data_IF_586462220279
#
_entry.id   IF_586462220279
#
_cell.length_a   1.000
_cell.length_b   1.000
_cell.length_c   1.000
_cell.angle_alpha   90.00
_cell.angle_beta   90.00
_cell.angle_gamma   90.00
#
_symmetry.space_group_name_H-M   'P 1'
#
loop_
_entity.id
_entity.type
_entity.pdbx_description
1 polymer ?
#
# COMPACT_ATOMS: atom_id res chain seq x y z
N UNK A 1 27.37 2.14 -1.35
CA UNK A 1 27.00 1.81 -0.31
C UNK A 1 27.13 -0.03 -0.29
N UNK A 2 27.73 -1.01 0.51
CA UNK A 2 27.73 -2.46 0.68
C UNK A 2 26.46 -2.67 1.24
N UNK A 3 26.00 -3.71 1.05
CA UNK A 3 24.50 -4.07 1.74
C UNK A 3 24.60 -5.94 2.05
N UNK A 4 24.56 -6.33 3.56
CA UNK A 4 24.27 -7.62 3.37
C UNK A 4 23.21 -8.05 2.84
N UNK A 5 23.50 -8.89 2.40
CA UNK A 5 22.75 -9.20 0.77
C UNK A 5 21.21 -10.23 1.98
N UNK A 6 21.72 -11.20 2.95
CA UNK A 6 20.87 -11.71 4.03
C UNK A 6 20.03 -11.05 4.24
N UNK A 7 20.55 -10.29 5.04
CA UNK A 7 19.77 -8.95 5.56
C UNK A 7 18.72 -8.39 4.35
N UNK A 8 18.71 -7.88 3.24
CA UNK A 8 18.02 -7.71 2.36
C UNK A 8 16.83 -8.54 1.84
N UNK A 9 17.06 -10.24 1.49
CA UNK A 9 16.74 -11.31 0.94
C UNK A 9 15.65 -11.81 2.15
N UNK A 10 16.05 -11.22 3.90
CA UNK A 10 15.02 -11.77 4.59
C UNK A 10 13.59 -10.94 4.91
N UNK A 11 13.70 -10.05 4.21
CA UNK A 11 12.68 -8.81 3.71
C UNK A 11 12.31 -9.08 2.64
N UNK A 12 12.82 -9.39 1.25
CA UNK A 12 12.61 -9.60 0.42
C UNK A 12 11.73 -11.13 -0.22
N UNK A 13 11.99 -11.92 0.92
CA UNK A 13 11.75 -13.62 0.51
C UNK A 13 11.97 -13.91 -1.14
N UNK A 14 11.19 -14.19 -1.66
CA UNK A 14 11.16 -14.49 -3.10
C UNK A 14 10.99 -13.68 -4.07
N UNK A 15 11.10 -12.01 -3.50
CA UNK A 15 10.46 -11.24 -4.59
C UNK A 15 12.07 -10.42 -5.37
N UNK A 16 11.82 -10.21 -6.40
CA UNK A 16 13.29 -9.80 -7.10
C UNK A 16 13.32 -8.49 -7.68
N UNK A 17 11.73 -7.89 -6.92
CA UNK A 17 11.75 -6.53 -7.16
C UNK A 17 11.37 -5.69 -5.34
N UNK A 18 12.32 -4.60 -4.84
CA UNK A 18 11.75 -4.11 -3.80
C UNK A 18 11.61 -2.27 -3.83
N UNK A 19 10.49 -1.66 -3.55
CA UNK A 19 10.54 -0.31 -3.65
C UNK A 19 11.19 0.06 -2.42
N UNK A 20 12.19 1.15 -2.79
CA UNK A 20 12.80 2.14 -1.57
C UNK A 20 12.42 3.14 -0.84
N UNK A 21 11.89 3.46 -0.18
CA UNK A 21 11.49 4.78 0.23
C UNK A 21 12.13 5.38 1.90
N UNK A 22 12.38 6.66 2.03
CA UNK A 22 12.97 7.14 2.90
C UNK A 22 13.31 8.82 3.48
N UNK A 23 13.60 8.84 4.53
CA UNK A 23 13.91 10.16 4.60
C UNK A 23 15.60 10.48 4.02
N UNK A 24 15.60 11.44 2.75
CA UNK A 24 17.11 11.75 2.34
C UNK A 24 18.31 11.46 3.31
N UNK A 25 18.14 12.30 4.72
CA UNK A 25 19.30 11.79 6.03
C UNK A 25 19.52 10.67 5.98
N UNK A 26 18.76 9.24 5.81
CA UNK A 26 18.94 7.95 6.07
C UNK A 26 19.27 7.38 5.12
N UNK A 27 20.01 7.85 3.72
CA UNK A 27 20.59 6.91 2.95
C UNK A 27 20.11 6.24 1.74
N UNK A 28 18.21 6.86 1.67
CA UNK A 28 17.28 5.40 1.00
C UNK A 28 17.85 5.39 -0.78
N UNK A 29 18.23 7.01 -1.08
CA UNK A 29 18.75 6.82 -2.41
C UNK A 29 20.26 5.82 -2.96
N UNK A 30 21.38 6.01 -1.99
CA UNK A 30 22.46 4.92 -1.46
C UNK A 30 21.88 3.85 -2.16
N UNK A 31 20.87 3.38 -0.57
CA UNK A 31 20.72 1.81 -0.44
C UNK A 31 19.42 1.53 -1.86
N UNK A 32 19.08 2.29 -2.49
CA UNK A 32 18.58 1.66 -3.57
C UNK A 32 19.27 1.09 -4.83
N UNK A 33 20.41 2.09 -4.87
CA UNK A 33 21.45 2.18 -5.66
C UNK A 33 22.18 0.99 -5.25
N UNK A 34 23.11 0.62 -4.46
CA UNK A 34 23.56 -0.72 -3.63
C UNK A 34 22.49 -1.67 -3.90
N UNK A 35 21.28 -1.80 -3.99
CA UNK A 35 20.38 -2.96 -3.75
C UNK A 35 20.49 -3.34 -5.36
N UNK A 36 20.18 -2.52 -6.36
CA UNK A 36 20.44 -2.57 -7.32
C UNK A 36 21.83 -3.37 -8.17
N UNK A 37 22.72 -3.26 -7.90
CA UNK A 37 24.31 -3.88 -7.90
C UNK A 37 23.88 -5.01 -7.54
N UNK A 38 23.01 -5.93 -6.95
CA UNK A 38 23.05 -6.79 -6.16
C UNK A 38 22.43 -7.77 -7.79
N UNK A 39 23.09 -8.95 -8.04
CA UNK A 39 22.73 -9.73 -9.18
C UNK A 39 21.24 -10.11 -9.24
N UNK A 40 20.04 -10.21 -10.05
CA UNK A 40 19.02 -10.57 -10.12
C UNK A 40 18.38 -10.00 -9.29
N UNK A 41 18.65 -8.77 -8.31
CA UNK A 41 17.30 -7.72 -7.36
C UNK A 41 17.16 -6.31 -8.62
N UNK A 42 16.33 -6.07 -8.32
CA UNK A 42 15.92 -4.45 -9.59
C UNK A 42 14.86 -3.37 -7.84
N UNK A 43 15.55 -2.72 -7.44
CA UNK A 43 15.47 -1.68 -6.54
C UNK A 43 14.42 -0.27 -7.69
N UNK A 44 13.49 0.28 -7.14
CA UNK A 44 12.86 1.17 -7.37
C UNK A 44 12.60 2.39 -6.54
N UNK A 45 13.58 3.95 -6.33
CA UNK A 45 12.79 4.54 -5.79
C UNK A 45 11.82 5.38 -6.32
N UNK A 46 11.47 6.50 -5.35
CA UNK A 46 10.32 7.33 -6.08
C UNK A 46 9.46 7.94 -6.87
N UNK A 47 10.84 8.02 -8.11
CA UNK A 47 11.45 8.91 -9.06
C UNK A 47 11.23 8.29 -10.05
N UNK A 48 11.53 6.33 -9.64
CA UNK A 48 11.75 5.84 -11.08
C UNK A 48 10.77 4.66 -10.82
N UNK A 49 9.68 4.65 -9.52
CA UNK A 49 8.60 3.89 -9.93
C UNK A 49 7.17 4.02 -10.67
N UNK A 50 7.15 3.39 -11.88
CA UNK A 50 6.27 3.86 -13.01
C UNK A 50 5.05 2.86 -12.15
N UNK A 51 3.81 3.68 -11.95
CA UNK A 51 2.32 3.42 -11.51
C UNK A 51 2.01 2.36 -12.48
N UNK A 52 1.32 1.30 -11.96
CA UNK A 52 0.58 0.55 -13.01
C UNK A 52 -0.86 0.71 -12.97
N UNK A 53 -1.57 1.31 -12.07
CA UNK A 53 -3.19 1.33 -12.01
C UNK A 53 -2.99 2.99 -11.81
N UNK A 54 -4.42 3.48 -12.17
CA UNK A 54 -4.73 4.79 -12.19
C UNK A 54 -5.05 5.42 -10.62
N UNK A 55 -4.72 5.47 -9.79
CA UNK A 55 -4.77 5.42 -8.37
C UNK A 55 -5.19 7.09 -7.92
N UNK A 56 -4.90 8.13 -9.04
CA UNK A 56 -4.66 9.40 -8.82
C UNK A 56 -6.60 9.78 -9.30
N UNK A 57 -7.20 10.42 -8.06
CA UNK A 57 -8.39 10.79 -8.62
C UNK A 57 -8.05 12.41 -8.89
N UNK A 58 -8.85 12.53 -10.39
CA UNK A 58 -8.86 13.47 -11.53
C UNK A 58 -9.36 14.45 -10.41
N UNK A 59 -10.37 14.54 -9.61
CA UNK A 59 -10.73 16.15 -8.84
C UNK A 59 -9.70 16.29 -7.98
N UNK A 60 -8.19 15.97 -8.11
CA UNK A 60 -7.84 16.74 -7.13
C UNK A 60 -6.37 16.90 -8.33
N UNK A 61 -6.06 18.31 -7.49
CA UNK A 61 -4.75 18.77 -8.26
C UNK A 61 -3.50 17.86 -8.27
N UNK A 62 -2.75 17.65 -9.19
CA UNK A 62 -1.50 16.95 -8.83
C UNK A 62 -0.70 18.01 -8.21
N UNK A 63 0.10 17.30 -7.42
CA UNK A 63 1.27 18.02 -6.65
C UNK A 63 2.60 16.62 -6.95
N UNK A 64 4.05 17.35 -6.75
CA UNK A 64 5.22 16.25 -6.55
C UNK A 64 4.44 15.29 -4.98
N UNK A 65 4.20 16.44 -4.29
CA UNK A 65 3.70 15.97 -2.86
C UNK A 65 2.72 14.77 -2.91
N UNK A 66 1.95 14.82 -3.84
CA UNK A 66 0.67 14.22 -3.92
C UNK A 66 0.82 12.70 -4.69
N UNK A 67 1.82 12.92 -6.04
CA UNK A 67 2.53 11.43 -6.16
C UNK A 67 3.38 10.96 -5.78
N UNK A 68 4.21 11.17 -4.48
CA UNK A 68 4.76 10.14 -3.69
C UNK A 68 3.40 8.83 -2.86
N UNK A 69 2.95 9.48 -2.84
CA UNK A 69 1.18 9.00 -1.70
C UNK A 69 0.99 7.85 -2.94
N UNK A 70 0.94 8.39 -4.00
CA UNK A 70 -0.19 7.41 -5.15
C UNK A 70 0.87 6.49 -5.47
N UNK A 71 1.96 6.49 -5.55
CA UNK A 71 2.84 5.01 -5.67
C UNK A 71 2.54 4.23 -4.27
N UNK A 72 2.19 4.84 -3.12
CA UNK A 72 1.95 3.89 -1.93
C UNK A 72 0.63 2.91 -2.51
N UNK A 73 -0.05 3.69 -2.94
CA UNK A 73 -1.49 3.14 -3.45
C UNK A 73 -1.54 2.42 -4.30
N UNK A 74 -0.75 2.51 -5.10
CA UNK A 74 -0.57 1.62 -6.21
C UNK A 74 0.09 0.43 -6.24
N UNK A 75 1.00 0.20 -5.42
CA UNK A 75 2.02 -0.38 -5.25
C UNK A 75 1.21 -1.83 -4.06
N UNK A 76 0.37 -0.75 -2.76
CA UNK A 76 -0.24 -1.98 -1.93
C UNK A 76 -1.61 -2.28 -3.01
N UNK A 77 -2.21 -1.46 -3.97
CA UNK A 77 -3.08 -2.35 -4.98
C UNK A 77 -2.40 -3.62 -5.95
N UNK A 78 -1.76 -3.31 -6.24
CA UNK A 78 -0.41 -4.63 -7.13
C UNK A 78 -0.21 -5.50 -6.24
N UNK A 79 0.32 -5.20 -5.33
CA UNK A 79 0.29 -6.74 -4.52
C UNK A 79 -0.70 -6.95 -4.01
N UNK A 80 -2.13 -6.45 -3.84
CA UNK A 80 -3.17 -7.26 -3.15
C UNK A 80 -3.85 -8.01 -4.36
N UNK A 81 -3.87 -7.64 -5.51
CA UNK A 81 -4.00 -8.46 -6.74
C UNK A 81 -2.58 -9.93 -7.15
N UNK A 82 -1.59 -9.05 -6.68
CA UNK A 82 -0.02 -10.23 -6.86
C UNK A 82 -1.02 -11.65 -5.56
N UNK A 83 -1.38 -11.08 -4.30
CA UNK A 83 -1.60 -12.22 -3.50
C UNK A 83 -2.52 -12.95 -4.24
N UNK A 84 -3.84 -12.44 -4.54
CA UNK A 84 -4.36 -12.60 -5.14
C UNK A 84 -4.41 -13.93 -6.18
N UNK A 85 -3.08 -13.49 -6.79
CA UNK A 85 -3.05 -14.67 -8.10
C UNK A 85 -1.96 -15.29 -7.76
N UNK A 86 -1.45 -15.26 -6.16
CA UNK A 86 -0.17 -16.41 -5.71
C UNK A 86 1.27 -15.80 -6.28
N UNK A 87 0.98 -14.57 -6.64
CA UNK A 87 2.46 -13.81 -6.79
C UNK A 87 3.10 -13.00 -5.56
N UNK A 88 4.64 -13.36 -5.69
CA UNK A 88 5.53 -12.79 -4.87
C UNK A 88 5.20 -11.08 -4.71
N UNK A 89 5.01 -10.65 -3.76
CA UNK A 89 4.65 -9.02 -3.21
C UNK A 89 5.91 -8.36 -3.20
N UNK A 90 5.69 -7.25 -3.71
CA UNK A 90 7.00 -5.98 -3.79
C UNK A 90 6.89 -5.60 -2.59
N UNK A 91 8.28 -5.73 -1.54
CA UNK A 91 8.26 -5.43 0.02
C UNK A 91 8.65 -3.98 -0.68
N UNK A 92 7.95 -3.12 0.06
CA UNK A 92 8.78 -1.72 -0.24
C UNK A 92 9.34 -1.11 1.56
N UNK A 93 10.30 -0.94 1.03
CA UNK A 93 11.58 -0.55 2.48
C UNK A 93 11.66 1.06 2.56
N UNK A 94 10.93 1.33 3.70
CA UNK A 94 10.90 2.56 4.44
C UNK A 94 11.90 2.66 5.55
N UNK A 95 13.40 3.00 4.84
CA UNK A 95 14.34 4.08 5.44
C UNK A 95 14.25 4.70 6.43
N UNK A 96 14.13 4.10 8.04
CA UNK A 96 13.55 5.32 8.93
C UNK A 96 14.77 5.38 10.38
N UNK A 97 15.92 4.80 9.43
CA UNK A 97 17.26 5.32 10.56
C UNK A 97 18.34 5.01 10.06
N UNK A 98 19.59 5.51 10.18
CA UNK A 98 20.90 5.07 9.48
C UNK A 98 21.98 5.11 10.95
N UNK A 99 22.85 3.89 11.18
CA UNK A 99 23.54 4.36 12.65
C UNK A 99 23.00 4.59 13.62
N UNK A 100 23.25 5.64 14.22
CA UNK A 100 22.71 5.49 15.92
C UNK A 100 21.42 6.81 15.44
N UNK A 101 20.86 7.64 14.38
CA UNK A 101 19.96 8.18 14.35
C UNK A 101 18.79 7.39 13.62
N UNK A 102 17.75 8.12 13.79
CA UNK A 102 16.17 7.17 13.55
C UNK A 102 15.33 8.62 13.88
N UNK A 103 14.26 8.11 13.10
CA UNK A 103 13.25 8.97 12.94
C UNK A 103 12.54 9.13 14.29
N UNK A 104 11.81 10.72 14.64
CA UNK A 104 11.39 10.59 15.47
C UNK A 104 9.70 10.01 15.31
N UNK A 105 9.12 9.44 15.76
CA UNK A 105 7.96 8.67 15.49
C UNK A 105 6.72 9.96 16.10
N UNK A 106 6.84 10.89 17.15
CA UNK A 106 5.94 11.93 17.71
C UNK A 106 6.11 12.97 16.31
N UNK A 107 7.00 13.20 15.54
CA UNK A 107 6.77 13.98 14.16
C UNK A 107 5.68 14.06 13.07
N UNK A 108 5.79 12.29 13.21
CA UNK A 108 4.35 11.83 11.95
C UNK A 108 3.21 12.18 12.36
N UNK A 109 2.80 12.70 13.30
CA UNK A 109 1.57 13.37 13.68
C UNK A 109 1.60 15.00 13.53
N UNK A 110 2.89 15.50 13.55
CA UNK A 110 2.75 16.97 12.96
C UNK A 110 1.70 17.32 12.18
N UNK A 111 1.66 18.95 12.62
CA UNK A 111 0.79 19.46 11.09
C UNK A 111 2.48 20.48 10.98
N UNK A 112 3.18 20.31 9.64
CA UNK A 112 4.17 21.39 9.34
C UNK A 112 3.33 22.17 8.92
N UNK A 113 3.30 23.35 8.78
CA UNK A 113 2.80 24.79 8.09
C UNK A 113 3.91 24.72 7.05
N UNK A 114 5.29 24.66 7.07
CA UNK A 114 6.01 25.12 6.27
C UNK A 114 6.00 23.64 4.87
N UNK A 115 5.66 24.11 3.80
CA UNK A 115 6.05 23.21 2.87
C UNK A 115 7.30 22.90 2.39
N UNK A 116 8.22 23.35 2.95
CA UNK A 116 9.69 23.08 2.86
C UNK A 116 10.31 22.27 3.83
N UNK A 117 10.01 22.08 5.08
CA UNK A 117 10.08 21.56 6.22
C UNK A 117 9.42 19.45 6.29
N UNK A 118 8.06 19.92 5.20
CA UNK A 118 7.34 18.90 4.69
C UNK A 118 8.23 17.96 3.84
N UNK A 119 10.01 17.68 4.91
CA UNK A 119 10.22 16.33 3.76
C UNK A 119 9.56 14.94 3.12
N UNK A 120 9.68 14.17 2.39
CA UNK A 120 9.04 13.03 1.54
C UNK A 120 9.03 12.62 2.54
N UNK A 121 7.82 11.94 3.87
CA UNK A 121 8.14 10.91 4.32
C UNK A 121 7.25 10.98 5.50
N UNK A 122 6.79 11.93 5.81
CA UNK A 122 5.69 12.28 7.36
C UNK A 122 4.06 11.83 6.63
N UNK A 123 3.91 12.51 5.53
CA UNK A 123 2.70 12.01 4.96
C UNK A 123 2.34 10.61 4.50
N UNK A 124 3.28 10.15 3.74
CA UNK A 124 3.80 9.18 3.10
C UNK A 124 3.69 8.04 4.45
N UNK A 125 4.13 8.05 5.52
CA UNK A 125 4.25 6.68 6.66
C UNK A 125 2.52 7.46 7.18
N UNK A 126 1.71 8.66 6.97
CA UNK A 126 0.60 8.28 7.74
C UNK A 126 -0.13 7.79 6.40
N UNK A 127 0.29 7.99 5.01
CA UNK A 127 -0.76 6.75 3.82
C UNK A 127 -0.17 5.45 4.28
N UNK A 128 0.98 5.78 4.51
CA UNK A 128 1.33 3.67 5.15
C UNK A 128 0.16 3.09 5.55
N UNK A 129 0.02 3.74 6.79
CA UNK A 129 -0.87 3.78 8.10
C UNK A 129 -2.16 3.61 7.83
N UNK A 130 -3.04 4.90 6.85
CA UNK A 130 -4.48 4.37 6.67
C UNK A 130 -4.50 3.07 5.45
N UNK A 131 -3.23 2.78 4.89
CA UNK A 131 -3.54 1.87 3.95
C UNK A 131 -3.76 0.70 5.04
N UNK A 132 -2.88 0.00 5.62
CA UNK A 132 -3.18 -0.77 6.60
C UNK A 132 -4.31 -1.03 7.63
N UNK A 133 -4.92 -0.10 7.96
CA UNK A 133 -6.18 0.15 8.74
C UNK A 133 -7.59 0.37 8.16
N UNK A 134 -7.55 1.22 6.85
CA UNK A 134 -8.76 1.86 6.36
C UNK A 134 -9.92 1.20 5.72
N UNK A 135 -8.86 -0.23 4.83
CA UNK A 135 -10.14 -0.84 3.82
C UNK A 135 -9.92 -2.15 3.68
N UNK A 136 -10.36 -2.62 4.77
CA UNK A 136 -10.62 -4.01 5.06
C UNK A 136 -9.50 -4.81 5.15
N UNK A 137 -10.25 -6.29 5.63
CA UNK A 137 -8.87 -7.09 6.29
C UNK A 137 -8.01 -7.50 5.41
N UNK A 138 -8.07 -7.77 4.49
CA UNK A 138 -7.27 -8.19 3.46
C UNK A 138 -6.27 -7.53 3.03
N UNK A 139 -7.17 -6.45 2.64
CA UNK A 139 -5.77 -5.26 2.17
C UNK A 139 -5.17 -4.99 3.10
N UNK A 140 -5.87 -4.80 4.52
CA UNK A 140 -4.77 -4.06 5.64
C UNK A 140 -3.71 -5.28 5.50
N UNK A 141 -3.86 -6.39 5.44
CA UNK A 141 -2.82 -7.37 5.44
C UNK A 141 -1.65 -7.56 4.41
N UNK A 142 -2.39 -7.09 3.23
CA UNK A 142 -1.31 -6.62 2.38
C UNK A 142 -0.25 -5.61 2.20
N UNK A 143 -1.26 -4.45 2.99
CA UNK A 143 -0.12 -3.47 2.93
C UNK A 143 0.63 -3.50 4.09
N UNK A 144 0.39 -4.80 5.48
CA UNK A 144 1.14 -4.66 6.86
C UNK A 144 2.45 -5.64 6.20
N UNK A 145 2.15 -6.71 5.05
CA UNK A 145 2.83 -7.32 4.17
C UNK A 145 4.11 -6.53 3.71
N UNK A 146 3.14 -5.31 2.74
CA UNK A 146 4.02 -4.62 2.00
C UNK A 146 5.03 -3.73 2.84
N UNK A 147 4.57 -3.45 3.97
CA UNK A 147 5.57 -1.95 4.44
C UNK A 147 6.57 -2.35 5.12
N UNK A 148 7.67 -2.58 5.25
CA UNK A 148 8.89 -2.96 5.73
C UNK A 148 9.83 -1.72 6.46
N UNK A 149 9.46 -1.66 7.46
CA UNK A 149 10.51 -0.27 7.94
C UNK A 149 11.73 -0.85 8.44
N UNK A 150 12.75 0.07 7.82
CA UNK A 150 14.21 -0.67 8.28
C UNK A 150 15.05 0.68 8.75
N UNK A 151 15.97 0.39 10.08
CA UNK A 151 16.97 0.99 10.02
C UNK A 151 18.69 0.44 9.50
N UNK A 152 19.33 1.28 8.57
CA UNK A 152 20.50 0.92 8.35
C UNK A 152 21.90 1.05 9.13
N UNK A 153 21.94 -0.45 9.83
CA UNK A 153 23.02 -0.45 10.78
C UNK A 153 24.03 -0.64 10.52
N UNK A 154 25.66 -0.08 10.75
CA UNK A 154 26.94 -0.66 10.06
C UNK A 154 27.33 -1.88 10.45
N UNK A 155 27.87 -2.67 10.19
CA UNK A 155 29.33 -3.65 10.51
C UNK A 155 29.93 -3.80 9.08
N UNK A 156 30.71 -4.70 9.61
CA UNK A 156 32.28 -4.69 9.39
C UNK A 156 32.15 -5.32 7.45
N UNK A 157 31.08 -5.82 7.04
CA UNK A 157 30.87 -5.68 5.62
C UNK A 157 29.80 -4.83 4.99
N UNK A 158 29.68 -3.97 5.96
CA UNK A 158 29.09 -2.73 4.94
C UNK A 158 27.66 -2.71 5.61
N UNK A 159 26.78 -2.43 5.39
CA UNK A 159 24.90 -2.09 6.42
C UNK A 159 24.34 -3.20 5.93
N UNK A 160 23.58 -3.32 7.46
CA UNK A 160 23.01 -4.43 7.54
C UNK A 160 21.81 -3.71 8.04
N UNK A 161 20.39 -4.50 6.92
CA UNK A 161 18.70 -3.93 7.35
C UNK A 161 18.03 -4.19 8.40
N UNK A 162 18.00 -3.82 10.13
CA UNK A 162 17.41 -4.24 10.49
C UNK A 162 15.86 -3.50 10.51
N UNK A 163 15.28 -4.65 10.39
CA UNK A 163 13.66 -4.32 10.46
C UNK A 163 13.20 -4.19 12.04
N UNK A 164 12.05 -2.89 11.76
CA UNK A 164 11.51 -1.98 12.81
C UNK A 164 10.24 -2.40 12.94
N UNK A 165 9.61 -2.55 13.88
CA UNK A 165 8.23 -2.66 14.22
C UNK A 165 7.83 -0.97 13.40
N UNK A 166 6.36 -1.32 13.17
CA UNK A 166 5.80 -0.04 11.95
C UNK A 166 5.48 0.94 13.36
N UNK A 167 5.46 2.07 13.16
CA UNK A 167 5.50 3.39 13.90
C UNK A 167 4.03 3.43 14.95
N UNK A 168 2.88 2.70 13.37
CA UNK A 168 1.79 2.83 14.18
C UNK A 168 1.20 1.55 15.61
N UNK A 169 2.22 0.93 15.28
CA UNK A 169 2.19 0.06 17.25
C UNK A 169 2.86 0.94 18.99
N UNK A 170 3.51 2.20 17.73
CA UNK A 170 3.61 2.74 18.96
C UNK A 170 2.44 3.27 20.17
N UNK A 171 2.60 3.85 21.40
CA UNK A 171 1.30 4.32 22.14
C UNK A 171 1.28 5.49 22.29
N UNK A 172 2.63 5.92 21.80
CA UNK A 172 2.52 7.39 21.83
C UNK A 172 2.22 8.07 20.70
N UNK A 173 1.99 7.60 19.63
CA UNK A 173 1.80 8.22 18.07
C UNK A 173 0.07 7.19 17.87
N UNK A 174 -0.16 6.56 18.56
CA UNK A 174 -1.49 6.44 18.65
C UNK A 174 -2.61 7.36 19.13
N UNK A 175 -1.89 7.74 20.45
CA UNK A 175 -2.30 8.86 21.07
C UNK A 175 -2.76 10.28 20.48
N UNK A 176 -1.54 10.83 19.97
CA UNK A 176 -1.08 11.89 19.21
C UNK A 176 -2.08 11.82 17.97
N UNK A 177 -1.85 10.49 17.01
CA UNK A 177 -3.11 10.46 16.21
C UNK A 177 -4.23 10.32 15.97
N UNK A 178 -5.01 10.09 17.46
CA UNK A 178 -6.20 10.36 18.17
C UNK A 178 -6.66 11.81 18.04
N UNK A 179 -5.59 12.56 18.96
CA UNK A 179 -5.45 14.03 19.02
C UNK A 179 -6.11 14.46 17.91
N UNK A 180 -4.74 14.66 16.66
CA UNK A 180 -5.21 15.22 15.59
C UNK A 180 -6.34 14.50 14.76
N UNK A 181 -6.92 13.72 15.15
CA UNK A 181 -7.89 13.47 14.59
C UNK A 181 -9.17 14.16 14.74
N UNK A 182 -9.39 14.38 16.33
CA UNK A 182 -10.52 15.36 17.26
C UNK A 182 -10.40 16.75 16.37
N UNK A 183 -9.24 17.20 16.50
CA UNK A 183 -9.00 18.53 16.02
C UNK A 183 -8.75 18.99 14.78
N UNK A 184 -8.82 17.81 13.64
CA UNK A 184 -8.88 18.40 12.52
C UNK A 184 -10.50 19.02 11.94
N UNK A 185 -10.43 20.34 11.91
CA UNK A 185 -11.50 21.55 11.24
C UNK A 185 -12.41 20.64 10.08
N UNK A 186 -13.19 20.11 10.11
CA UNK A 186 -13.99 19.92 8.71
C UNK A 186 -14.34 21.86 8.22
N UNK A 187 -13.56 22.03 7.80
CA UNK A 187 -13.49 23.82 7.14
C UNK A 187 -15.11 23.61 6.49
N UNK A 188 -16.28 24.10 7.01
CA UNK A 188 -17.50 24.51 6.05
C UNK A 188 -16.91 24.46 4.76
N UNK A 189 -17.50 23.93 3.61
CA UNK A 189 -17.29 24.07 2.03
C UNK A 189 -15.44 23.56 1.64
N UNK A 190 -14.68 23.14 2.53
CA UNK A 190 -13.64 22.27 2.23
C UNK A 190 -14.63 21.03 1.40
N UNK A 191 -14.43 21.01 0.03
CA UNK A 191 -14.52 19.89 -0.61
C UNK A 191 -13.65 18.41 -0.22
N UNK A 192 -14.66 17.70 -0.05
CA UNK A 192 -13.68 16.44 0.42
C UNK A 192 -12.50 15.46 0.35
N UNK A 193 -11.89 16.25 -0.15
CA UNK A 193 -10.35 15.75 -0.57
C UNK A 193 -10.01 14.50 -0.38
N UNK A 194 -10.39 14.30 1.05
CA UNK A 194 -9.74 13.14 1.37
C UNK A 194 -10.74 11.95 1.31
N UNK A 195 -12.36 12.26 0.88
CA UNK A 195 -12.95 10.96 0.62
C UNK A 195 -13.12 10.63 -1.20
N UNK A 196 -12.71 11.85 -1.90
CA UNK A 196 -12.44 11.01 -3.18
C UNK A 196 -11.40 10.08 -3.54
N UNK A 197 -10.20 10.22 -3.07
CA UNK A 197 -9.23 9.21 -2.97
C UNK A 197 -9.53 7.81 -2.52
N UNK A 198 -10.24 7.98 -1.28
CA UNK A 198 -10.70 7.08 -0.43
C UNK A 198 -11.92 6.21 -1.48
N UNK A 199 -13.03 7.13 -1.59
CA UNK A 199 -14.24 6.54 -2.69
C UNK A 199 -13.51 5.71 -3.96
N UNK A 200 -12.64 6.27 -4.49
CA UNK A 200 -11.66 5.71 -5.66
C UNK A 200 -10.70 4.51 -5.52
N UNK A 201 -10.30 4.40 -4.53
CA UNK A 201 -9.03 3.06 -4.33
C UNK A 201 -10.25 2.61 -3.78
N UNK A 202 -11.32 2.37 -2.80
CA UNK A 202 -12.07 1.66 -2.88
C UNK A 202 -12.91 0.56 -4.06
N UNK A 203 -13.14 1.63 -4.77
CA UNK A 203 -13.64 1.15 -5.83
C UNK A 203 -12.54 0.20 -6.84
N UNK A 204 -11.38 0.44 -6.97
CA UNK A 204 -10.40 -0.06 -7.06
C UNK A 204 -10.00 -1.60 -6.43
N UNK A 205 -9.98 -1.37 -5.58
CA UNK A 205 -9.92 -2.68 -4.18
C UNK A 205 -10.99 -3.72 -4.54
N UNK A 206 -12.49 -3.49 -5.19
CA UNK A 206 -13.67 -4.06 -4.97
C UNK A 206 -13.43 -4.73 -6.35
N UNK A 207 -12.89 -3.98 -7.72
CA UNK A 207 -12.44 -4.40 -8.72
C UNK A 207 -11.66 -5.40 -9.06
N UNK A 208 -11.05 -5.40 -8.12
CA UNK A 208 -9.80 -6.43 -8.03
C UNK A 208 -9.90 -7.61 -7.25
N UNK A 209 -11.10 -8.09 -6.81
CA UNK A 209 -12.25 -9.17 -6.14
C UNK A 209 -12.19 -9.76 -7.39
N UNK A 210 -11.99 -11.05 -6.79
CA UNK A 210 -12.50 -12.38 -8.07
C UNK A 210 -14.22 -11.91 -8.19
N UNK A 211 -15.13 -11.84 -9.23
CA UNK A 211 -16.36 -11.46 -8.88
C UNK A 211 -16.49 -13.18 -9.05
N UNK A 212 -17.79 -13.25 -7.78
CA UNK A 212 -18.45 -14.54 -7.79
C UNK A 212 -19.10 -14.62 -9.33
N UNK A 213 -19.32 -16.23 -9.70
CA UNK A 213 -20.17 -16.51 -11.04
C UNK A 213 -21.58 -16.06 -10.46
N UNK A 214 -21.86 -15.52 -11.16
CA UNK A 214 -23.63 -14.66 -11.33
C UNK A 214 -24.09 -16.23 -11.69
N UNK A 215 -25.04 -17.19 -11.02
CA UNK A 215 -26.32 -17.69 -11.18
C UNK A 215 -27.00 -17.31 -12.18
N UNK A 216 -26.02 -17.28 -13.41
CA UNK A 216 -27.36 -17.30 -14.93
C UNK A 216 -27.52 -18.83 -15.10
N UNK A 217 -28.53 -18.69 -14.33
CA UNK A 217 -29.73 -20.09 -14.24
C UNK A 217 -30.23 -19.60 -15.89
N UNK A 218 -30.31 -19.94 -16.70
CA UNK A 218 -30.67 -20.11 -17.80
C UNK A 218 -31.89 -21.01 -17.80
N UNK A 219 -32.90 -20.82 -17.80
CA UNK A 219 -34.50 -21.58 -17.04
C UNK A 219 -34.61 -22.09 -18.58
N UNK A 220 -33.79 -22.99 -18.99
CA UNK A 220 -34.09 -24.22 -20.24
C UNK A 220 -35.41 -24.30 -20.11
N UNK A 221 -36.20 -23.75 -20.89
CA UNK A 221 -37.77 -24.54 -21.25
C UNK A 221 -37.40 -26.28 -21.58
N UNK A 222 -37.22 -27.24 -20.95
CA UNK A 222 -37.59 -28.48 -21.20
C UNK A 222 -39.03 -28.55 -21.07
N UNK A 223 -39.72 -29.10 -22.16
CA UNK A 223 -41.48 -29.40 -22.80
C UNK A 223 -41.89 -30.32 -22.02
N UNK A 224 -43.08 -30.02 -20.98
CA UNK A 224 -43.89 -31.20 -20.75
C UNK A 224 -45.06 -31.65 -21.56
N UNK A 225 -44.54 -32.47 -22.66
CA UNK A 225 -45.84 -32.94 -23.08
C UNK A 225 -46.46 -32.64 -22.72
N UNK A 226 -48.06 -32.90 -22.95
CA UNK A 226 -49.64 -33.13 -21.94
C UNK A 226 -49.61 -34.66 -22.82
N UNK A 227 -49.88 -35.64 -21.83
CA UNK A 227 -51.04 -37.18 -21.78
C UNK A 227 -52.27 -36.81 -22.10
N UNK A 228 -52.43 -37.09 -23.58
CA UNK A 228 -53.77 -37.22 -24.06
C UNK A 228 -54.92 -38.06 -23.27
N UNK A 229 -55.77 -37.39 -22.53
CA UNK A 229 -56.71 -38.41 -22.40
C UNK A 229 -57.94 -38.24 -22.43
N UNK A 230 -58.30 -38.71 -24.19
CA UNK A 230 -59.50 -38.23 -24.77
C UNK A 230 -60.13 -39.17 -25.40
N UNK A 231 -60.54 -40.50 -24.55
CA UNK A 231 -61.64 -41.82 -24.85
C UNK A 231 -62.37 -42.18 -23.76
N UNK A 232 -63.42 -41.00 -23.41
CA UNK A 232 -64.72 -41.98 -22.89
C UNK A 232 -65.24 -43.16 -23.27
N UNK A 233 -66.54 -43.15 -22.17
CA UNK A 233 -67.82 -42.73 -22.88
C UNK A 233 -68.45 -41.97 -21.72
N UNK A 234 -69.62 -41.41 -22.40
CA UNK A 234 -71.55 -41.66 -21.84
C UNK A 234 -71.92 -40.77 -22.84
N UNK A 235 -73.08 -41.21 -23.53
CA UNK A 235 -73.96 -39.96 -23.93
C UNK A 235 -74.31 -40.94 -25.37
#
# INVERSE_FOLDING_TARGET
MNIDEQSLQAICGESKEVVVYGFGQFKYLELCKAINCIAGMKAYHSDDYVEKNEVMDKRTHYTMYNHFKYILNDLVLENYKRQLKKEPIIPLLFVVGFAESEYEIPRIAERSDDEFAKGVTLTELRRCYKLAHEFGKDLSQTANDTFQFVHLIPSEKGYVLKTVKPFWQDEQWQKLWQQRKATTDKKPDSDHKNLFWREKYSGLVDEAKPQSPSNNEEVSKEEIEAPDHSRMPKG
#
